data_IF_702581912944
#
_entry.id   IF_702581912944
#
_cell.length_a   1.000
_cell.length_b   1.000
_cell.length_c   1.000
_cell.angle_alpha   90.00
_cell.angle_beta   90.00
_cell.angle_gamma   90.00
#
_symmetry.space_group_name_H-M   'P 1'
#
loop_
_entity.id
_entity.type
_entity.pdbx_description
1 polymer ?
#
# COMPACT_ATOMS: atom_id res chain seq x y z
N UNK A 1 -21.09 23.20 -18.65
CA UNK A 1 -20.86 22.27 -17.77
C UNK A 1 -19.05 22.61 -18.11
N UNK A 2 -18.48 23.21 -17.25
CA UNK A 2 -17.21 23.61 -17.20
C UNK A 2 -16.48 22.57 -16.35
N UNK A 3 -15.51 21.73 -16.82
CA UNK A 3 -14.88 20.41 -16.18
C UNK A 3 -13.65 21.41 -14.97
N UNK A 4 -13.96 20.75 -13.87
CA UNK A 4 -13.39 21.33 -12.70
C UNK A 4 -11.78 20.68 -13.00
N UNK A 5 -10.79 21.64 -13.03
CA UNK A 5 -9.58 21.31 -13.05
C UNK A 5 -9.11 20.50 -11.76
N UNK A 6 -8.20 18.89 -12.10
CA UNK A 6 -8.17 18.25 -11.14
C UNK A 6 -7.50 18.92 -10.02
N UNK A 7 -7.15 18.40 -8.77
CA UNK A 7 -6.35 18.95 -7.93
C UNK A 7 -4.69 18.20 -8.26
N UNK A 8 -3.54 19.06 -8.02
CA UNK A 8 -2.61 19.06 -8.11
C UNK A 8 -2.20 17.39 -7.32
N UNK A 9 -2.45 17.02 -6.26
CA UNK A 9 -2.26 15.50 -6.10
C UNK A 9 -2.91 14.43 -6.92
N UNK A 10 -4.20 14.60 -7.98
CA UNK A 10 -4.57 13.96 -9.11
C UNK A 10 -3.64 13.91 -10.20
N UNK A 11 -3.23 15.15 -10.58
CA UNK A 11 -2.08 15.83 -11.83
C UNK A 11 -1.06 14.80 -11.53
N UNK A 12 -0.23 14.69 -10.69
CA UNK A 12 0.62 14.31 -10.29
C UNK A 12 0.34 12.53 -10.14
N UNK A 13 -0.44 12.23 -10.19
CA UNK A 13 -0.43 10.61 -10.16
C UNK A 13 -1.20 10.41 -11.33
N UNK A 14 -1.67 11.05 -11.93
CA UNK A 14 -1.98 10.99 -13.40
C UNK A 14 -0.39 10.95 -14.31
N UNK A 15 0.56 11.75 -14.11
CA UNK A 15 1.84 11.71 -14.95
C UNK A 15 2.37 10.30 -14.40
N UNK A 16 2.88 10.29 -12.57
CA UNK A 16 3.40 8.99 -12.84
C UNK A 16 2.51 7.34 -13.51
N UNK A 17 1.29 7.73 -13.32
CA UNK A 17 0.39 6.36 -14.16
C UNK A 17 1.17 6.13 -15.84
N UNK A 18 1.17 7.42 -16.40
CA UNK A 18 1.58 7.87 -17.84
C UNK A 18 3.08 7.40 -17.86
N UNK A 19 4.26 7.62 -16.77
CA UNK A 19 5.20 7.09 -16.78
C UNK A 19 5.38 5.47 -16.97
N UNK A 20 4.62 4.95 -15.67
CA UNK A 20 4.59 3.43 -15.54
C UNK A 20 4.13 3.06 -16.99
N UNK A 21 3.51 3.54 -17.53
CA UNK A 21 2.89 2.91 -19.14
C UNK A 21 4.24 2.72 -19.85
N UNK A 22 4.87 4.47 -19.93
CA UNK A 22 5.50 4.34 -21.53
C UNK A 22 6.89 3.06 -20.67
N UNK A 23 7.19 2.88 -19.72
CA UNK A 23 7.96 1.99 -18.74
C UNK A 23 7.68 0.90 -19.54
N UNK A 24 6.49 0.61 -19.39
CA UNK A 24 5.55 -0.51 -19.71
C UNK A 24 5.71 -1.41 -21.41
N UNK A 25 5.39 -0.52 -22.01
CA UNK A 25 5.62 -0.72 -23.32
C UNK A 25 6.84 -1.17 -23.85
N UNK A 26 8.11 -0.40 -23.17
CA UNK A 26 9.31 -0.88 -23.51
C UNK A 26 9.78 -2.45 -22.69
N UNK A 27 9.03 -3.06 -22.33
CA UNK A 27 9.44 -4.63 -21.90
C UNK A 27 9.33 -5.49 -23.50
N UNK A 28 8.62 -5.25 -24.20
CA UNK A 28 8.60 -5.96 -25.43
C UNK A 28 10.21 -6.01 -25.99
N UNK A 29 10.79 -5.23 -25.85
CA UNK A 29 12.25 -5.18 -26.13
C UNK A 29 13.50 -5.40 -25.55
N UNK A 30 13.32 -6.31 -24.31
CA UNK A 30 14.05 -6.63 -23.18
C UNK A 30 14.54 -7.81 -24.11
N UNK A 31 15.84 -7.48 -24.33
CA UNK A 31 16.85 -8.86 -24.80
C UNK A 31 17.70 -9.56 -23.81
N UNK A 32 17.98 -8.64 -22.76
CA UNK A 32 19.22 -9.04 -22.15
C UNK A 32 18.85 -8.51 -20.61
N UNK A 33 19.60 -9.03 -19.32
CA UNK A 33 18.89 -8.82 -18.22
C UNK A 33 19.60 -6.99 -17.36
N UNK A 34 20.79 -6.60 -18.02
CA UNK A 34 21.21 -5.41 -17.67
C UNK A 34 20.07 -4.35 -18.34
N UNK A 35 19.13 -4.53 -19.53
CA UNK A 35 18.05 -3.59 -19.67
C UNK A 35 17.27 -4.15 -18.54
N UNK A 36 16.41 -5.26 -18.57
CA UNK A 36 15.58 -5.76 -17.35
C UNK A 36 15.80 -4.68 -15.65
N UNK A 37 17.33 -5.29 -15.48
CA UNK A 37 17.40 -4.23 -14.36
C UNK A 37 17.32 -3.16 -14.08
N UNK A 38 17.29 -2.35 -15.50
CA UNK A 38 17.11 -0.63 -15.19
C UNK A 38 15.69 -0.16 -15.27
N UNK A 39 15.16 -1.42 -16.47
CA UNK A 39 13.48 -1.27 -16.24
C UNK A 39 13.17 -1.33 -14.16
N UNK A 40 13.75 -2.34 -14.33
CA UNK A 40 12.60 -2.66 -12.77
C UNK A 40 13.43 -1.32 -11.77
N UNK A 41 14.66 -0.64 -11.81
CA UNK A 41 15.04 0.37 -11.13
C UNK A 41 13.91 1.57 -11.39
N UNK A 42 13.95 1.86 -12.46
CA UNK A 42 12.56 2.80 -13.02
C UNK A 42 11.29 2.74 -12.40
N UNK A 43 10.81 1.93 -12.67
CA UNK A 43 9.73 1.43 -12.35
C UNK A 43 9.20 1.50 -10.75
N UNK A 44 10.58 1.45 -9.95
CA UNK A 44 10.82 1.55 -8.34
C UNK A 44 10.60 2.94 -8.02
N UNK A 45 11.33 3.73 -8.88
CA UNK A 45 11.14 5.35 -8.77
C UNK A 45 9.38 5.67 -8.82
N UNK A 46 8.86 5.07 -9.88
CA UNK A 46 7.38 6.01 -9.69
C UNK A 46 6.71 5.19 -8.99
N UNK A 47 6.93 4.06 -8.60
CA UNK A 47 6.05 3.38 -7.56
C UNK A 47 6.83 4.32 -5.90
N UNK A 48 7.63 4.97 -6.02
CA UNK A 48 8.07 5.67 -4.68
C UNK A 48 7.32 6.64 -4.79
N UNK A 49 7.30 7.79 -5.97
CA UNK A 49 6.60 9.14 -6.44
C UNK A 49 4.96 8.92 -5.78
N UNK A 50 4.48 7.66 -6.71
CA UNK A 50 2.69 7.15 -6.11
C UNK A 50 2.56 6.90 -4.51
N UNK A 51 3.60 5.85 -4.42
CA UNK A 51 3.45 6.14 -2.40
C UNK A 51 3.57 7.84 -1.74
N UNK A 52 4.23 8.21 -1.85
CA UNK A 52 4.17 9.75 -1.81
C UNK A 52 3.05 10.26 -1.63
N UNK A 53 2.61 10.17 -3.21
CA UNK A 53 1.39 11.04 -3.37
C UNK A 53 0.28 10.93 -2.45
N UNK A 54 0.09 9.53 -2.16
CA UNK A 54 -0.91 8.74 -1.13
C UNK A 54 -0.86 9.08 0.13
N UNK A 55 0.42 9.14 0.70
CA UNK A 55 1.03 8.79 1.99
C UNK A 55 0.49 10.81 2.08
N UNK A 56 0.82 11.54 1.18
CA UNK A 56 0.83 13.08 1.28
C UNK A 56 -0.73 13.27 1.88
N UNK A 57 -1.66 12.75 0.93
CA UNK A 57 -2.84 12.48 0.79
C UNK A 57 -3.53 12.19 2.19
N UNK A 58 -2.97 11.07 2.76
CA UNK A 58 -3.49 10.37 3.72
C UNK A 58 -3.24 11.23 5.22
N UNK A 59 -1.86 11.91 5.34
CA UNK A 59 -1.89 13.08 6.20
C UNK A 59 -2.73 14.38 5.97
N UNK A 60 -3.39 14.78 5.17
CA UNK A 60 -4.41 15.97 4.47
C UNK A 60 -5.58 14.92 4.69
N UNK A 61 -5.86 13.91 4.96
CA UNK A 61 -6.87 13.51 6.02
C UNK A 61 -7.03 13.17 7.19
N UNK A 62 -6.29 13.66 8.03
CA UNK A 62 -5.65 13.06 9.56
C UNK A 62 -5.50 11.51 9.53
N UNK A 63 -4.81 10.71 8.83
CA UNK A 63 -4.95 9.60 8.44
C UNK A 63 -3.45 9.75 9.38
N UNK A 64 -3.38 8.55 10.35
CA UNK A 64 -1.68 8.97 11.00
C UNK A 64 -0.58 8.13 10.41
N UNK A 65 0.27 7.38 10.70
CA UNK A 65 1.25 7.02 10.34
C UNK A 65 1.00 5.50 9.81
N UNK A 66 1.76 4.69 9.37
CA UNK A 66 2.05 3.34 8.50
C UNK A 66 0.83 2.15 9.19
N UNK A 67 1.25 2.53 10.87
CA UNK A 67 0.33 1.34 11.74
C UNK A 67 -0.97 1.75 11.71
N UNK A 68 -1.26 2.94 12.19
CA UNK A 68 -2.84 3.82 12.10
C UNK A 68 -3.22 3.67 10.91
N UNK A 69 -2.95 3.63 9.44
CA UNK A 69 -3.47 3.19 8.58
C UNK A 69 -3.90 2.12 8.42
N UNK A 70 -2.88 0.65 9.24
CA UNK A 70 -3.27 -0.68 8.73
C UNK A 70 -4.71 -0.71 9.65
N UNK A 71 -4.29 -0.49 11.04
CA UNK A 71 -5.47 -0.74 12.40
C UNK A 71 -6.78 -0.11 11.94
N UNK A 72 -6.86 1.18 11.32
CA UNK A 72 -7.96 2.01 10.83
C UNK A 72 -9.02 1.14 9.93
N UNK A 73 -7.89 0.69 8.65
CA UNK A 73 -8.53 -0.45 7.82
C UNK A 73 -8.98 -1.78 7.96
N UNK A 74 -8.25 -2.39 8.94
CA UNK A 74 -8.70 -3.54 9.58
C UNK A 74 -9.75 -3.46 10.54
N UNK A 75 -10.18 -2.57 11.51
CA UNK A 75 -11.64 -1.91 12.08
C UNK A 75 -12.17 -1.91 10.73
N UNK A 76 -12.33 -1.60 9.79
CA UNK A 76 -13.66 -1.79 8.76
C UNK A 76 -13.55 -2.85 8.14
N UNK A 77 -13.19 -3.79 8.52
CA UNK A 77 -12.85 -5.36 7.98
C UNK A 77 -12.89 -6.01 8.89
N UNK A 78 -13.62 -6.27 10.05
CA UNK A 78 -13.53 -6.88 11.61
C UNK A 78 -14.36 -8.19 11.00
N UNK A 79 -13.10 -9.47 11.14
CA UNK A 79 -13.68 -10.50 10.84
C UNK A 79 -14.00 -11.11 9.29
N UNK A 80 -13.33 -10.27 8.71
CA UNK A 80 -12.96 -10.24 6.98
C UNK A 80 -11.23 -10.65 7.25
N UNK A 81 -10.82 -11.83 6.52
CA UNK A 81 -9.16 -11.48 5.78
C UNK A 81 -8.87 -10.74 4.69
N UNK A 82 -7.91 -9.42 4.86
CA UNK A 82 -7.44 -8.94 4.07
C UNK A 82 -6.36 -9.64 3.80
N UNK A 83 -6.28 -9.29 2.30
CA UNK A 83 -4.26 -9.57 1.16
C UNK A 83 -3.29 -9.17 1.65
N UNK A 84 -2.36 -9.30 1.97
CA UNK A 84 -1.25 -8.42 2.34
C UNK A 84 -0.80 -7.43 1.80
N UNK A 85 -0.91 -7.70 0.12
CA UNK A 85 -0.44 -6.63 -0.88
C UNK A 85 -1.39 -5.72 -0.34
N UNK A 86 -2.55 -5.18 -0.39
CA UNK A 86 -3.64 -4.48 -0.11
C UNK A 86 -3.51 -4.00 0.90
N UNK A 87 -2.97 -4.63 2.09
CA UNK A 87 -2.21 -4.10 3.69
C UNK A 87 -0.89 -3.27 3.68
N UNK A 88 0.01 -3.81 2.59
CA UNK A 88 0.76 -3.22 2.02
C UNK A 88 0.58 -1.45 1.08
N UNK A 89 -0.32 -1.34 0.39
CA UNK A 89 -0.78 -0.28 -0.31
C UNK A 89 -1.39 0.10 0.82
N UNK A 90 -2.34 -0.27 1.75
CA UNK A 90 -2.76 0.97 2.74
C UNK A 90 -2.00 1.12 3.78
N UNK A 91 -0.45 0.73 4.07
CA UNK A 91 0.64 1.10 4.89
C UNK A 91 1.43 2.23 4.21
N UNK A 92 1.42 1.78 2.91
CA UNK A 92 2.15 2.86 1.89
C UNK A 92 3.77 2.40 2.27
N UNK A 93 4.45 1.64 2.59
CA UNK A 93 5.56 1.48 3.08
C UNK A 93 5.90 -0.12 2.81
N UNK A 94 7.27 -0.78 2.59
CA UNK A 94 7.49 -1.91 2.30
C UNK A 94 7.60 -3.13 3.69
N UNK A 95 8.06 -2.31 4.83
CA UNK A 95 7.93 -3.26 5.70
C UNK A 95 7.03 -2.79 6.63
N UNK A 96 5.72 -3.16 6.21
CA UNK A 96 4.16 -2.98 7.14
C UNK A 96 3.73 -4.17 7.63
N UNK A 97 4.91 -5.66 7.48
CA UNK A 97 4.82 -6.15 8.97
C UNK A 97 5.66 -6.13 9.96
N UNK A 98 6.34 -5.26 10.20
CA UNK A 98 6.88 -4.77 11.35
C UNK A 98 5.49 -3.87 12.30
N UNK A 99 4.70 -3.13 11.24
CA UNK A 99 3.58 -2.66 11.93
C UNK A 99 2.36 -3.33 12.29
N UNK A 100 2.65 -4.53 11.63
CA UNK A 100 1.11 -5.41 12.22
C UNK A 100 1.64 -6.25 13.25
N UNK A 101 2.88 -6.44 13.49
CA UNK A 101 3.86 -6.90 14.98
C UNK A 101 3.54 -5.97 16.34
N UNK A 102 3.72 -4.67 15.90
CA UNK A 102 3.62 -3.42 16.79
C UNK A 102 2.14 -3.37 17.52
N UNK A 103 1.31 -3.58 16.56
CA UNK A 103 -0.34 -3.56 16.80
C UNK A 103 -0.40 -4.84 17.51
N UNK A 104 -0.05 -5.75 17.05
CA UNK A 104 -0.17 -7.28 18.21
C UNK A 104 0.61 -7.27 19.46
N UNK A 105 1.53 -6.37 19.71
CA UNK A 105 2.09 -6.69 20.76
C UNK A 105 1.56 -5.09 21.61
N UNK A 106 0.98 -3.97 20.92
CA UNK A 106 -0.15 -3.26 21.27
C UNK A 106 -1.68 -4.21 21.62
N UNK A 107 -1.75 -4.86 21.96
CA UNK A 107 -3.12 -5.87 22.09
C UNK A 107 -4.28 -6.44 21.17
N UNK A 108 -3.77 -5.55 19.49
CA UNK A 108 -4.86 -6.10 18.82
C UNK A 108 -4.60 -7.70 18.15
N UNK A 109 -6.01 -8.37 18.01
CA UNK A 109 -6.23 -9.59 17.68
C UNK A 109 -5.95 -9.85 16.31
N UNK A 110 -4.69 -9.50 16.13
CA UNK A 110 -4.73 -9.77 14.34
C UNK A 110 -3.93 -11.10 14.26
N UNK A 111 -4.88 -12.18 13.44
CA UNK A 111 -4.11 -13.28 12.90
C UNK A 111 -4.02 -13.14 11.61
N UNK A 112 -2.31 -14.46 11.24
CA UNK A 112 -2.44 -14.28 9.93
C UNK A 112 -2.79 -15.36 9.10
N UNK A 113 -3.40 -14.97 8.10
CA UNK A 113 -4.02 -16.07 7.02
C UNK A 113 -3.12 -16.54 5.65
N UNK A 114 -2.26 -17.59 5.59
CA UNK A 114 -1.89 -18.29 4.83
C UNK A 114 -1.99 -18.06 3.14
N UNK A 115 -3.54 -19.10 3.49
CA UNK A 115 -4.25 -19.30 2.35
C UNK A 115 -4.92 -17.98 1.81
N UNK A 116 -4.72 -16.90 2.01
CA UNK A 116 -5.07 -15.74 1.23
C UNK A 116 -4.40 -15.02 0.10
N UNK A 117 -4.64 -14.79 -1.18
CA UNK A 117 -3.69 -14.24 -2.02
C UNK A 117 -2.71 -15.10 -1.98
N UNK A 118 -1.17 -14.25 -2.72
CA UNK A 118 -0.18 -14.76 -3.02
C UNK A 118 1.02 -14.39 -1.85
N UNK A 119 0.75 -14.08 -1.08
CA UNK A 119 1.55 -13.98 0.09
C UNK A 119 1.03 -13.97 1.61
N UNK A 120 0.04 -14.46 1.81
CA UNK A 120 -1.17 -14.49 3.02
C UNK A 120 -1.95 -13.51 2.89
N UNK A 121 -2.47 -13.50 4.10
CA UNK A 121 -3.57 -12.05 4.78
C UNK A 121 -3.16 -12.13 6.44
N UNK A 122 -4.59 -11.01 6.53
CA UNK A 122 -4.29 -10.85 8.00
C UNK A 122 -5.69 -10.89 8.27
N UNK A 123 -6.26 -10.68 9.67
CA UNK A 123 -7.64 -10.90 9.88
C UNK A 123 -7.47 -10.17 11.35
N UNK A 124 -8.59 -9.00 11.52
CA UNK A 124 -8.67 -8.61 12.85
C UNK A 124 -9.94 -9.24 13.52
N UNK A 125 -9.44 -10.38 14.21
CA UNK A 125 -10.22 -10.71 15.32
C UNK A 125 -11.68 -10.17 16.28
N UNK A 126 -11.27 -9.06 16.61
CA UNK A 126 -11.70 -7.95 17.67
C UNK A 126 -11.78 -6.33 17.43
N UNK A 127 -12.17 -5.53 17.26
CA UNK A 127 -12.61 -3.97 16.95
C UNK A 127 -11.72 -3.66 17.76
N UNK A 128 -11.28 -4.03 18.97
CA UNK A 128 -10.83 -3.26 20.07
C UNK A 128 -9.54 -3.86 20.14
N UNK A 129 -8.78 -3.56 21.51
CA UNK A 129 -7.44 -3.86 21.30
C UNK A 129 -7.84 -4.72 22.94
N UNK A 130 -6.97 -5.84 22.75
CA UNK A 130 -6.67 -6.69 24.90
C UNK A 130 -5.44 -6.32 25.27
N UNK A 131 -5.49 -5.39 25.63
CA UNK A 131 -3.71 -5.62 26.33
C UNK A 131 -3.40 -6.07 27.32
N UNK A 132 -4.08 -7.08 28.06
CA UNK A 132 -4.32 -8.51 28.97
C UNK A 132 -4.19 -9.74 28.43
N UNK A 133 -3.86 -9.45 26.98
CA UNK A 133 -3.81 -10.75 26.22
C UNK A 133 -2.08 -11.03 25.89
#
# INVERSE_FOLDING_TARGET
MTAREPPLTQTAALIAIDELRTLFEQIEDLEDVANHLELRGKVGVVQAELAGLLNAQSLSLGLGGAANRIQEYLRLHVHEPVDADHLAGVAGIQDFQRRIRELREEGWDIEHVPSLGQRGGYLLRASEPDPDR
#
